data_IF_463063165840
#
_entry.id   IF_463063165840
#
_cell.length_a   1.000
_cell.length_b   1.000
_cell.length_c   1.000
_cell.angle_alpha   90.00
_cell.angle_beta   90.00
_cell.angle_gamma   90.00
#
_symmetry.space_group_name_H-M   'P 1'
#
loop_
_entity.id
_entity.type
_entity.pdbx_description
1 polymer ?
#
# COMPACT_ATOMS: atom_id res chain seq x y z
N UNK A 1 -0.47 14.32 15.87
CA UNK A 1 0.85 13.60 15.10
C UNK A 1 0.20 13.44 13.90
N UNK A 2 0.64 13.29 13.63
CA UNK A 2 0.90 13.01 11.93
C UNK A 2 -0.27 11.50 11.64
N UNK A 3 -0.67 11.56 10.88
CA UNK A 3 -1.29 10.28 10.50
C UNK A 3 -0.26 9.45 9.53
N UNK A 4 -0.23 8.09 9.98
CA UNK A 4 1.02 6.81 9.11
C UNK A 4 -0.19 6.25 8.01
N UNK A 5 0.24 5.88 6.94
CA UNK A 5 -0.39 5.50 6.42
C UNK A 5 0.13 4.73 5.32
N UNK A 6 0.26 3.30 4.89
CA UNK A 6 0.63 2.32 3.87
C UNK A 6 0.29 2.70 2.80
N UNK A 7 1.16 2.50 1.73
CA UNK A 7 0.63 2.50 0.49
C UNK A 7 0.80 1.08 -0.08
N UNK A 8 -0.49 0.30 -0.84
CA UNK A 8 -0.59 -0.70 -1.66
C UNK A 8 -1.57 -0.56 -3.02
N UNK A 9 -0.69 -1.53 -3.37
CA UNK A 9 -1.08 -1.50 -5.18
C UNK A 9 -0.17 -2.53 -5.52
N UNK A 10 -0.34 -3.08 -6.65
CA UNK A 10 -0.09 -3.69 -7.92
C UNK A 10 1.70 -3.14 -8.25
N UNK A 11 2.47 -3.50 -8.15
CA UNK A 11 3.96 -3.16 -8.90
C UNK A 11 3.83 -2.74 -10.09
N UNK A 12 2.49 -3.24 -10.83
CA UNK A 12 2.69 -2.51 -11.72
C UNK A 12 2.42 -0.67 -12.07
N UNK A 13 2.79 -0.67 -10.73
CA UNK A 13 1.88 0.90 -10.65
C UNK A 13 3.06 1.20 -10.09
N UNK A 14 4.27 1.47 -9.55
CA UNK A 14 5.19 1.56 -8.65
C UNK A 14 5.22 2.91 -9.20
N UNK A 15 5.64 3.48 -10.05
CA UNK A 15 6.02 5.05 -10.50
C UNK A 15 4.89 5.56 -9.86
N UNK A 16 3.45 5.62 -10.14
CA UNK A 16 2.28 6.43 -9.78
C UNK A 16 2.10 6.12 -8.21
N UNK A 17 2.59 5.03 -7.19
CA UNK A 17 2.98 4.81 -6.13
C UNK A 17 3.61 5.62 -5.24
N UNK A 18 4.82 5.76 -5.99
CA UNK A 18 5.92 6.43 -5.63
C UNK A 18 5.42 8.25 -6.01
N UNK A 19 5.13 8.42 -6.62
CA UNK A 19 4.52 9.71 -7.32
C UNK A 19 3.08 10.13 -5.84
N UNK A 20 2.55 9.65 -5.79
CA UNK A 20 1.83 9.69 -4.88
C UNK A 20 1.44 9.88 -2.77
N UNK A 21 2.88 8.39 -2.98
CA UNK A 21 3.73 8.75 -1.86
C UNK A 21 4.33 10.05 -1.40
N UNK A 22 4.64 10.90 -2.57
CA UNK A 22 5.43 11.87 -2.52
C UNK A 22 4.04 12.77 -2.18
N UNK A 23 3.49 13.14 -2.56
CA UNK A 23 2.26 14.03 -2.66
C UNK A 23 1.46 13.93 -1.21
N UNK A 24 1.06 12.49 -0.51
CA UNK A 24 0.63 12.93 0.47
C UNK A 24 1.46 12.81 1.57
N UNK A 25 2.64 12.85 1.59
CA UNK A 25 3.42 13.93 2.52
C UNK A 25 3.82 14.97 2.71
N UNK A 26 3.70 15.61 1.05
CA UNK A 26 3.76 17.02 0.76
C UNK A 26 2.80 17.93 1.18
N UNK A 27 1.78 17.41 0.44
CA UNK A 27 0.65 18.22 0.61
C UNK A 27 -0.49 17.60 1.92
N UNK A 28 -0.24 16.62 2.61
CA UNK A 28 -1.18 15.88 3.06
C UNK A 28 -0.64 15.70 4.59
N UNK A 29 0.48 15.90 4.75
CA UNK A 29 1.52 15.72 5.72
C UNK A 29 1.71 14.11 6.48
N UNK A 30 1.23 13.43 5.97
CA UNK A 30 1.12 12.18 6.32
C UNK A 30 2.32 11.43 6.61
N UNK A 31 2.59 10.61 7.52
CA UNK A 31 4.04 9.54 7.49
C UNK A 31 3.30 8.49 6.10
N UNK A 32 4.22 8.42 5.44
CA UNK A 32 4.16 7.03 4.27
C UNK A 32 5.00 6.78 4.35
N UNK A 33 4.97 5.00 4.44
CA UNK A 33 5.37 3.68 4.75
C UNK A 33 5.33 3.17 3.13
N UNK A 34 6.00 3.05 2.66
CA UNK A 34 6.27 2.65 1.09
C UNK A 34 6.87 0.77 0.72
N UNK A 35 5.94 0.27 -0.26
CA UNK A 35 6.39 -0.88 -0.41
C UNK A 35 8.20 -1.17 -0.91
N UNK A 36 8.54 -1.87 -0.95
CA UNK A 36 10.07 -2.32 -1.34
C UNK A 36 9.67 -2.70 -3.13
N UNK A 37 10.38 -1.20 -3.77
CA UNK A 37 10.56 -1.66 -5.31
C UNK A 37 11.56 -1.44 -6.01
N UNK A 38 11.72 -2.64 -6.58
CA UNK A 38 12.86 -3.40 -6.76
C UNK A 38 12.84 -4.38 -8.12
N UNK A 39 13.52 -3.74 -9.01
CA UNK A 39 13.48 -4.73 -10.56
C UNK A 39 14.17 -6.26 -10.37
N UNK A 40 14.88 -6.58 -8.96
CA UNK A 40 15.52 -8.04 -8.79
C UNK A 40 14.00 -8.96 -8.67
N UNK A 41 14.54 -10.43 -9.29
CA UNK A 41 13.97 -11.28 -8.96
C UNK A 41 14.16 -11.96 -7.12
N UNK A 42 12.82 -12.30 -6.51
CA UNK A 42 13.13 -12.49 -5.61
C UNK A 42 13.04 -14.11 -5.38
N UNK A 43 13.64 -14.71 -4.26
CA UNK A 43 12.85 -16.40 -4.13
C UNK A 43 11.73 -16.39 -3.64
N UNK A 44 11.28 -17.37 -3.51
CA UNK A 44 9.59 -17.53 -2.99
C UNK A 44 9.91 -17.26 -1.29
N UNK A 45 10.79 -17.27 -0.79
CA UNK A 45 11.41 -17.32 0.36
C UNK A 45 11.35 -15.67 0.94
N UNK A 46 11.77 -14.80 -0.27
CA UNK A 46 11.96 -14.04 -0.04
C UNK A 46 10.87 -13.31 -0.21
N UNK A 47 9.96 -13.33 -1.08
CA UNK A 47 8.61 -13.21 -1.42
C UNK A 47 7.90 -12.83 0.15
N UNK A 48 7.66 -14.08 0.54
CA UNK A 48 6.95 -14.44 1.32
C UNK A 48 7.45 -13.60 3.09
N UNK A 49 8.91 -13.15 2.89
CA UNK A 49 9.16 -12.20 3.89
C UNK A 49 8.60 -10.84 3.51
N UNK A 50 8.83 -10.31 2.20
CA UNK A 50 8.48 -9.27 1.75
C UNK A 50 6.79 -8.38 1.84
N UNK A 51 6.13 -10.04 1.94
CA UNK A 51 4.78 -9.92 2.04
C UNK A 51 4.18 -10.25 3.52
N UNK A 52 5.30 -10.43 4.24
CA UNK A 52 4.59 -10.41 5.91
C UNK A 52 5.31 -9.71 6.47
N UNK A 53 6.11 -8.50 6.33
CA UNK A 53 6.22 -7.47 6.52
C UNK A 53 5.75 -6.41 6.31
N UNK A 54 4.88 -6.66 4.65
CA UNK A 54 3.85 -5.53 4.55
C UNK A 54 2.51 -5.38 5.16
N UNK A 55 2.28 -6.72 5.63
CA UNK A 55 1.17 -6.68 6.44
C UNK A 55 1.58 -6.34 7.73
N UNK A 56 2.59 -6.46 8.27
CA UNK A 56 3.12 -5.51 9.58
C UNK A 56 3.61 -4.06 9.21
N UNK A 57 3.51 -3.53 8.24
CA UNK A 57 3.14 -2.05 7.72
C UNK A 57 1.89 -1.85 7.95
N UNK A 58 1.06 -2.29 7.33
CA UNK A 58 -0.15 -2.05 7.64
C UNK A 58 -0.89 -2.25 9.09
N UNK A 59 -0.40 -2.98 9.44
CA UNK A 59 -0.44 -3.69 11.01
C UNK A 59 -0.39 -1.93 12.15
N UNK A 60 0.73 -0.91 11.26
CA UNK A 60 1.35 -0.05 12.57
C UNK A 60 0.81 0.94 12.02
N UNK A 61 -0.02 1.21 10.77
CA UNK A 61 -0.65 2.29 10.36
C UNK A 61 -2.08 2.55 10.44
N UNK A 62 -2.03 4.04 10.50
CA UNK A 62 -3.35 4.57 10.61
C UNK A 62 -4.51 3.61 9.83
N UNK A 63 -3.84 4.31 8.54
CA UNK A 63 -4.84 3.54 7.39
C UNK A 63 -3.79 3.13 6.14
N UNK A 64 -4.90 2.39 5.41
CA UNK A 64 -3.86 2.18 3.99
C UNK A 64 -4.25 3.35 2.76
N UNK A 65 -3.76 3.22 1.56
CA UNK A 65 -3.88 4.48 0.74
C UNK A 65 -3.95 2.84 -0.83
N UNK A 66 -4.89 2.98 -1.19
CA UNK A 66 -4.46 1.94 -2.08
C UNK A 66 -4.55 2.29 -3.58
N UNK A 67 -3.70 2.14 -4.70
CA UNK A 67 -3.49 2.49 -5.79
C UNK A 67 -3.52 2.27 -6.71
N UNK A 68 -5.17 1.98 -6.98
CA UNK A 68 -6.28 1.22 -8.55
C UNK A 68 -6.26 1.59 -9.40
N UNK A 69 -5.44 2.19 -9.56
CA UNK A 69 -5.35 3.14 -11.29
C UNK A 69 -5.81 2.25 -12.24
N UNK A 70 -7.16 2.90 -13.17
CA UNK A 70 -8.35 2.35 -13.97
C UNK A 70 -8.88 1.27 -13.01
N UNK A 71 -9.16 1.45 -11.55
CA UNK A 71 -9.91 0.25 -10.76
C UNK A 71 -9.58 -1.10 -10.50
N UNK A 72 -8.29 -0.81 -11.22
CA UNK A 72 -7.26 -2.49 -11.21
C UNK A 72 -6.72 -2.40 -9.60
N UNK A 73 -7.31 -3.86 -8.88
CA UNK A 73 -7.03 -4.32 -7.61
C UNK A 73 -6.43 -5.63 -8.15
N UNK A 74 -4.90 -5.97 -7.94
CA UNK A 74 -4.78 -7.29 -8.01
C UNK A 74 -4.76 -8.52 -6.54
N UNK A 75 -4.83 -9.91 -6.63
CA UNK A 75 -4.97 -10.11 -5.83
C UNK A 75 -4.56 -10.23 -4.28
N UNK A 76 -2.80 -9.82 -4.14
CA UNK A 76 -2.33 -9.54 -3.05
C UNK A 76 -2.98 -8.45 -2.32
N UNK A 77 -3.38 -7.28 -3.06
CA UNK A 77 -3.66 -5.57 -2.98
C UNK A 77 -4.99 -6.14 -2.46
N UNK A 78 -5.58 -6.91 -2.90
CA UNK A 78 -7.06 -7.48 -2.26
C UNK A 78 -6.78 -8.14 -0.57
N UNK A 79 -6.40 -9.16 -0.89
CA UNK A 79 -5.53 -9.45 0.01
C UNK A 79 -5.64 -8.69 1.43
N UNK A 80 -4.42 -7.58 0.97
CA UNK A 80 -4.18 -6.55 2.00
C UNK A 80 -5.32 -5.63 2.60
N UNK A 81 -5.73 -5.28 1.49
CA UNK A 81 -7.63 -4.59 1.91
C UNK A 81 -8.40 -5.05 2.88
N UNK A 82 -8.54 -6.09 2.77
CA UNK A 82 -9.35 -7.33 3.41
C UNK A 82 -8.61 -7.69 4.90
N UNK A 83 -7.58 -7.54 4.67
CA UNK A 83 -6.67 -7.54 6.20
C UNK A 83 -6.75 -6.13 7.29
N UNK A 84 -6.35 -5.29 6.47
CA UNK A 84 -6.54 -3.68 6.65
C UNK A 84 -7.96 -3.40 7.25
N UNK A 85 -9.42 -3.99 6.83
CA UNK A 85 -10.50 -3.87 7.24
C UNK A 85 -11.07 -4.68 8.21
N UNK A 86 -10.02 -5.60 8.50
CA UNK A 86 -10.89 -6.89 9.89
C UNK A 86 -9.70 -6.37 10.97
N UNK A 87 -8.88 -4.89 10.90
CA UNK A 87 -7.93 -4.27 11.81
C UNK A 87 -8.68 -3.27 12.02
N UNK A 88 -9.90 -2.60 11.42
CA UNK A 88 -10.43 -1.98 11.63
C UNK A 88 -10.13 -0.03 10.87
N UNK A 89 -8.80 -0.51 10.07
CA UNK A 89 -8.06 0.60 9.51
C UNK A 89 -8.80 1.33 8.87
N UNK A 90 -8.68 2.86 8.50
CA UNK A 90 -8.94 3.79 7.34
C UNK A 90 -8.52 3.25 5.96
N UNK A 91 -9.29 2.83 5.04
CA UNK A 91 -8.43 3.00 3.84
C UNK A 91 -9.39 3.41 2.79
N UNK A 92 -8.29 4.27 1.96
CA UNK A 92 -8.42 5.46 0.91
C UNK A 92 -7.63 4.63 -0.64
N UNK A 93 -8.76 5.72 -1.47
CA UNK A 93 -8.45 5.00 -2.42
C UNK A 93 -8.06 5.79 -3.25
N UNK A 94 -7.26 5.82 -4.77
CA UNK A 94 -6.82 6.60 -5.60
C UNK A 94 -7.93 7.09 -6.80
N UNK A 95 -8.69 6.18 -6.44
CA UNK A 95 -10.18 5.88 -7.85
C UNK A 95 -10.98 4.99 -6.81
N UNK A 96 -12.57 6.01 -6.74
CA UNK A 96 -13.94 5.53 -6.14
C UNK A 96 -14.10 3.88 -6.90
N UNK A 97 -14.41 3.18 -5.81
CA UNK A 97 -14.73 2.19 -5.68
C UNK A 97 -16.44 2.32 -6.51
N UNK A 98 -16.57 1.23 -7.29
CA UNK A 98 -17.73 1.22 -8.04
C UNK A 98 -18.46 -0.15 -7.06
#
# INVERSE_FOLDING_TARGET
MNKIVTICGSMRFEDKMMEISKELEIKNKYVVIQCIYSNDKFTEKEQQILSDLHYNKIKISDSIYVVNVNGYIGNSTDKEIEYAKKLGKEIMYLEPIK
#
